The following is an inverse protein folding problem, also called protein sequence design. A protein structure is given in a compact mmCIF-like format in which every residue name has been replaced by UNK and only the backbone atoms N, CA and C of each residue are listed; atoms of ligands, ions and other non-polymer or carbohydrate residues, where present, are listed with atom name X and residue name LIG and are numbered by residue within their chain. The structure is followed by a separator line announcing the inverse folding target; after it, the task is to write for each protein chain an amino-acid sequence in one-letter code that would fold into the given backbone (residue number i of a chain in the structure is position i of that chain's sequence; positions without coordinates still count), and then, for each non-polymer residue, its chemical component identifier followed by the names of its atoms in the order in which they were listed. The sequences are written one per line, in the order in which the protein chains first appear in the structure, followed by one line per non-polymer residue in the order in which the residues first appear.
data_IF_386346856138
#
_entry.id   IF_386346856138
#
_cell.length_a   1.000
_cell.length_b   1.000
_cell.length_c   1.000
_cell.angle_alpha   90.00
_cell.angle_beta   90.00
_cell.angle_gamma   90.00
#
_symmetry.space_group_name_H-M   'P 1'
#
loop_
_entity.id
_entity.type
_entity.pdbx_description
1 polymer ?
#
# COMPACT_ATOMS: atom_id res chain seq x y z
N UNK A 1 41.89 29.30 -12.57
CA UNK A 1 42.08 28.30 -13.47
C UNK A 1 41.10 26.80 -13.34
N UNK A 2 39.86 26.89 -13.45
CA UNK A 2 39.08 25.69 -12.94
C UNK A 2 38.65 25.02 -13.78
N UNK A 3 39.78 24.09 -14.24
CA UNK A 3 39.42 23.28 -15.78
C UNK A 3 38.63 21.85 -15.64
N UNK A 4 37.42 22.00 -16.21
CA UNK A 4 36.36 21.16 -16.75
C UNK A 4 37.19 19.79 -16.82
N UNK A 5 36.31 18.75 -16.15
CA UNK A 5 37.07 17.47 -16.36
C UNK A 5 35.84 16.77 -17.59
N UNK A 6 37.07 15.94 -18.19
CA UNK A 6 36.27 15.74 -19.59
C UNK A 6 35.64 14.44 -19.45
N UNK A 7 34.38 14.61 -20.06
CA UNK A 7 33.55 13.47 -20.35
C UNK A 7 33.55 12.14 -21.30
N UNK A 8 34.81 11.86 -21.46
CA UNK A 8 35.68 11.07 -21.96
C UNK A 8 36.83 9.93 -20.76
N UNK A 9 36.85 10.23 -19.94
CA UNK A 9 37.09 9.69 -18.53
C UNK A 9 36.50 8.64 -18.08
N UNK A 10 35.05 10.06 -17.77
CA UNK A 10 34.05 9.10 -17.30
C UNK A 10 33.41 7.81 -18.14
N UNK A 11 33.47 7.39 -19.23
CA UNK A 11 33.28 6.69 -19.94
C UNK A 11 33.95 5.32 -20.32
N UNK A 12 35.22 5.33 -20.38
CA UNK A 12 36.23 4.05 -20.07
C UNK A 12 36.36 3.48 -18.73
N UNK A 13 36.12 4.69 -17.40
CA UNK A 13 35.83 3.88 -16.16
C UNK A 13 34.19 3.01 -16.08
N UNK A 14 33.48 3.22 -16.97
CA UNK A 14 32.01 2.59 -16.56
C UNK A 14 32.24 1.18 -17.55
N UNK A 15 33.21 1.39 -18.41
CA UNK A 15 33.37 0.19 -19.70
C UNK A 15 34.52 -1.25 -18.70
N UNK A 16 35.10 -0.14 -18.06
CA UNK A 16 35.72 -1.34 -17.22
C UNK A 16 34.57 -2.22 -15.85
N UNK A 17 33.68 -1.79 -15.65
CA UNK A 17 33.28 -2.71 -14.61
C UNK A 17 32.15 -3.59 -15.13
N UNK A 18 32.26 -3.56 -16.94
CA UNK A 18 30.55 -4.33 -17.36
C UNK A 18 31.59 -5.55 -17.97
N UNK A 19 32.45 -6.07 -17.51
CA UNK A 19 33.22 -7.54 -18.02
C UNK A 19 33.20 -8.24 -16.98
N UNK A 20 32.71 -8.29 -15.40
CA UNK A 20 32.69 -8.95 -14.41
C UNK A 20 31.12 -9.59 -14.47
N UNK A 21 29.93 -9.23 -15.42
CA UNK A 21 28.56 -9.32 -15.57
C UNK A 21 28.25 -10.47 -16.65
N UNK A 22 28.82 -11.77 -16.06
CA UNK A 22 28.85 -13.08 -16.51
C UNK A 22 28.73 -14.23 -15.86
N UNK A 23 28.64 -14.32 -14.78
CA UNK A 23 29.18 -15.42 -13.48
C UNK A 23 27.89 -14.89 -12.31
N UNK A 24 27.00 -15.37 -11.71
CA UNK A 24 26.48 -15.48 -10.11
C UNK A 24 25.39 -14.94 -10.29
N UNK A 25 24.33 -15.61 -10.26
CA UNK A 25 22.69 -15.53 -9.34
C UNK A 25 23.25 -14.24 -8.42
N UNK A 26 21.89 -13.31 -7.99
CA UNK A 26 21.51 -13.16 -6.71
C UNK A 26 22.13 -11.58 -6.48
N UNK A 27 21.48 -10.53 -6.62
CA UNK A 27 21.38 -9.23 -5.92
C UNK A 27 20.71 -8.77 -6.32
N UNK A 28 19.52 -8.50 -5.86
CA UNK A 28 18.30 -7.59 -5.86
C UNK A 28 18.49 -6.77 -4.56
N UNK A 29 19.25 -5.98 -4.81
CA UNK A 29 19.61 -4.52 -3.58
C UNK A 29 18.57 -4.16 -3.32
N UNK A 30 17.33 -4.15 -2.75
CA UNK A 30 15.93 -3.75 -2.05
C UNK A 30 16.86 -2.78 -1.24
N UNK A 31 17.24 -1.86 -0.94
CA UNK A 31 17.26 -0.41 0.06
C UNK A 31 16.21 -1.32 0.63
N UNK A 32 16.91 -1.79 2.29
CA UNK A 32 16.38 -2.01 3.20
C UNK A 32 16.19 -0.43 4.25
N UNK A 33 15.25 0.53 3.59
CA UNK A 33 15.16 1.58 4.84
C UNK A 33 14.20 1.73 6.09
N UNK A 34 15.30 1.60 6.90
CA UNK A 34 14.74 1.66 8.63
C UNK A 34 13.46 2.70 8.43
N UNK A 35 11.94 2.04 7.92
CA UNK A 35 11.02 2.60 8.07
C UNK A 35 10.76 2.54 9.73
N UNK A 36 10.07 3.55 10.00
CA UNK A 36 8.86 3.84 11.76
C UNK A 36 7.77 3.00 10.92
N UNK A 37 7.36 1.57 11.45
CA UNK A 37 6.44 0.88 11.10
C UNK A 37 5.11 2.00 11.56
N UNK A 38 4.55 2.58 10.30
CA UNK A 38 2.96 3.01 10.33
C UNK A 38 1.95 2.36 11.50
N UNK A 39 1.70 2.90 12.79
CA UNK A 39 0.48 1.93 12.98
C UNK A 39 -0.88 2.90 12.82
N UNK A 40 -1.58 1.72 13.04
CA UNK A 40 -2.92 2.26 12.93
C UNK A 40 -3.77 3.75 13.70
N UNK A 41 -2.90 3.29 15.34
CA UNK A 41 -3.45 4.21 15.92
C UNK A 41 -2.91 5.39 15.67
N UNK A 42 -1.78 5.60 14.90
CA UNK A 42 -1.43 6.89 14.37
C UNK A 42 -1.70 7.53 13.77
N UNK A 43 -2.68 7.05 12.93
CA UNK A 43 -3.61 7.23 11.95
C UNK A 43 -5.36 7.63 12.71
N UNK A 44 -5.66 7.65 14.18
CA UNK A 44 -6.31 7.75 14.87
C UNK A 44 -7.34 6.48 14.77
N UNK A 45 -7.23 5.41 13.71
CA UNK A 45 -7.97 3.96 13.62
C UNK A 45 -7.88 3.13 14.75
N UNK A 46 -9.21 2.59 15.20
CA UNK A 46 -9.43 2.12 16.71
C UNK A 46 -9.52 0.49 16.70
N UNK A 47 -8.56 -0.38 15.66
CA UNK A 47 -8.54 -1.93 16.10
C UNK A 47 -9.71 -2.65 17.15
N UNK A 48 -9.08 -2.26 18.22
CA UNK A 48 -9.83 -2.64 19.35
C UNK A 48 -11.45 -2.40 19.46
N UNK A 49 -12.52 -1.83 18.81
CA UNK A 49 -14.01 -1.95 18.52
C UNK A 49 -13.87 -2.92 18.12
N UNK A 50 -13.17 -3.52 17.45
CA UNK A 50 -14.04 -4.66 16.63
C UNK A 50 -15.12 -4.40 15.07
N UNK A 51 -15.04 -3.21 14.95
CA UNK A 51 -15.81 -2.63 14.07
C UNK A 51 -15.48 -2.93 12.48
N UNK A 52 -15.85 -3.39 11.91
CA UNK A 52 -15.47 -3.49 10.52
C UNK A 52 -14.91 -2.42 9.48
N UNK A 53 -15.45 -0.93 10.24
CA UNK A 53 -15.46 -0.15 9.15
C UNK A 53 -13.84 0.24 9.81
N UNK A 54 -13.42 0.19 10.98
CA UNK A 54 -11.93 0.35 11.44
C UNK A 54 -11.12 -0.45 10.81
N UNK A 55 -11.77 -1.47 10.95
CA UNK A 55 -10.61 -2.44 10.10
C UNK A 55 -10.75 -2.20 8.88
N UNK A 56 -11.68 -1.97 7.81
CA UNK A 56 -11.54 -1.18 6.18
C UNK A 56 -10.76 -0.14 6.14
N UNK A 57 -10.94 1.14 7.34
CA UNK A 57 -9.73 2.52 7.22
C UNK A 57 -8.27 1.65 7.13
N UNK A 58 -8.29 0.98 8.25
CA UNK A 58 -6.45 0.29 8.01
C UNK A 58 -6.27 -0.68 7.13
N UNK A 59 -7.16 -1.25 6.67
CA UNK A 59 -6.73 -1.65 4.60
C UNK A 59 -6.43 -0.87 3.99
N UNK A 60 -7.52 0.21 3.98
CA UNK A 60 -7.51 1.68 2.67
C UNK A 60 -5.94 1.99 3.27
N UNK A 61 -5.46 2.33 4.53
CA UNK A 61 -3.84 2.74 4.49
C UNK A 61 -3.08 1.93 4.11
N UNK A 62 -3.09 0.34 4.04
CA UNK A 62 -2.16 -0.28 3.97
C UNK A 62 -2.27 -0.55 2.61
N UNK A 63 -3.44 -0.24 1.53
CA UNK A 63 -3.10 -0.08 -0.09
C UNK A 63 -2.36 0.86 -0.57
N UNK A 64 -2.09 2.38 0.13
CA UNK A 64 -1.70 3.21 0.67
C UNK A 64 0.00 3.24 0.60
N UNK A 65 0.21 2.97 1.86
CA UNK A 65 1.69 2.37 2.21
C UNK A 65 2.18 1.04 2.06
N UNK A 66 1.69 0.34 0.80
CA UNK A 66 1.97 -0.41 0.37
C UNK A 66 3.05 -0.06 -1.51
N UNK A 67 2.78 1.32 -1.65
CA UNK A 67 3.59 2.27 -2.51
C UNK A 67 4.92 2.61 -2.22
N UNK A 68 5.73 2.64 -2.95
CA UNK A 68 7.04 3.34 -2.78
C UNK A 68 6.60 4.99 -2.93
N UNK A 69 6.39 5.49 -1.74
CA UNK A 69 6.02 7.23 -1.59
C UNK A 69 6.41 7.13 0.03
N UNK A 70 6.60 8.43 -0.10
CA UNK A 70 7.15 9.27 1.27
C UNK A 70 5.81 8.47 2.51
N UNK A 71 6.33 8.49 3.60
CA UNK A 71 5.27 8.19 4.37
C UNK A 71 4.05 9.06 4.67
N UNK A 72 4.69 10.13 4.95
CA UNK A 72 3.95 11.45 5.53
C UNK A 72 2.74 12.11 4.33
N UNK A 73 3.27 11.72 2.88
CA UNK A 73 2.24 11.77 1.72
C UNK A 73 1.03 10.63 1.87
N UNK A 74 1.46 9.35 2.17
CA UNK A 74 0.40 8.52 2.35
C UNK A 74 -0.52 8.42 3.32
N UNK A 75 0.46 9.19 4.93
CA UNK A 75 -0.51 9.35 5.68
C UNK A 75 -1.51 10.39 5.68
N UNK A 76 -1.17 11.31 4.78
CA UNK A 76 -2.21 12.82 4.40
C UNK A 76 -3.12 12.01 3.60
N UNK A 77 -3.34 11.15 2.43
CA UNK A 77 -3.98 10.41 1.48
C UNK A 77 -5.08 9.83 2.28
N UNK A 78 -4.77 8.93 3.48
CA UNK A 78 -5.31 8.24 4.11
C UNK A 78 -6.49 8.81 5.31
N UNK A 79 -5.73 9.92 6.28
CA UNK A 79 -6.57 10.96 6.33
C UNK A 79 -7.56 11.59 6.04
N UNK A 80 -7.60 12.65 4.71
CA UNK A 80 -8.27 12.97 4.27
C UNK A 80 -9.44 12.15 3.71
N UNK A 81 -9.24 10.81 3.07
CA UNK A 81 -10.10 9.88 2.81
C UNK A 81 -11.27 9.57 3.77
N UNK A 82 -10.50 9.60 5.19
CA UNK A 82 -11.31 8.99 6.51
C UNK A 82 -12.47 10.54 6.91
N UNK A 83 -11.57 11.92 6.77
CA UNK A 83 -12.41 13.08 6.76
C UNK A 83 -13.62 13.51 5.66
N UNK A 84 -13.43 12.56 4.57
CA UNK A 84 -14.86 12.85 3.94
C UNK A 84 -15.09 11.80 3.96
N UNK A 85 -15.21 10.66 4.70
CA UNK A 85 -16.10 9.30 5.13
C UNK A 85 -16.28 8.08 4.17
N UNK A 86 -15.16 8.78 3.46
CA UNK A 86 -14.83 7.91 2.33
C UNK A 86 -14.20 6.73 2.39
N UNK A 87 -14.88 5.64 3.88
CA UNK A 87 -13.71 4.38 4.04
C UNK A 87 -14.73 3.41 4.27
N UNK A 88 -15.66 3.09 3.50
CA UNK A 88 -16.43 1.67 3.53
C UNK A 88 -16.19 1.17 1.54
N UNK A 89 -16.33 0.06 1.39
CA UNK A 89 -16.16 -0.18 0.29
C UNK A 89 -17.60 0.61 -0.81
N UNK A 90 -18.90 0.92 -0.09
CA UNK A 90 -20.08 1.21 -0.77
C UNK A 90 -19.57 2.77 -1.07
N UNK A 91 -19.12 3.39 0.26
CA UNK A 91 -18.73 4.70 -0.15
C UNK A 91 -18.07 5.16 -1.44
N UNK A 92 -16.40 4.58 -1.06
CA UNK A 92 -15.47 4.10 -2.24
C UNK A 92 -16.02 4.02 -3.60
N UNK A 93 -17.39 3.47 -4.06
CA UNK A 93 -17.90 3.14 -5.41
C UNK A 93 -18.74 4.11 -5.14
N UNK A 94 -19.64 5.03 -4.26
CA UNK A 94 -20.53 6.07 -4.59
C UNK A 94 -19.06 7.22 -4.78
N UNK A 95 -18.27 7.57 -4.31
CA UNK A 95 -17.83 8.70 -4.18
C UNK A 95 -17.14 8.63 -6.54
N UNK A 96 -16.62 7.16 -6.83
CA UNK A 96 -16.28 7.06 -7.84
C UNK A 96 -15.01 7.33 -8.43
N UNK A 97 -14.11 7.64 -9.80
CA UNK A 97 -13.01 7.67 -9.65
C UNK A 97 -12.63 8.96 -9.89
N UNK A 98 -13.49 10.10 -10.27
CA UNK A 98 -13.10 11.26 -9.83
C UNK A 98 -12.54 12.10 -8.36
N UNK A 99 -13.52 11.70 -7.83
CA UNK A 99 -13.32 12.12 -6.44
C UNK A 99 -12.52 11.59 -5.74
N UNK A 100 -12.58 10.48 -5.93
CA UNK A 100 -10.65 9.35 -5.13
C UNK A 100 -9.74 10.46 -5.97
N UNK A 101 -9.58 10.68 -7.28
CA UNK A 101 -8.70 11.19 -7.65
C UNK A 101 -8.10 12.60 -6.93
N UNK A 102 -9.00 13.76 -6.80
CA UNK A 102 -9.21 14.67 -6.19
C UNK A 102 -8.87 14.54 -4.87
N UNK A 103 -9.27 13.62 -3.80
CA UNK A 103 -8.82 13.53 -2.48
C UNK A 103 -7.52 13.33 -2.55
N UNK A 104 -6.90 12.32 -3.30
CA UNK A 104 -5.45 11.79 -3.64
C UNK A 104 -4.75 12.75 -4.01
N UNK A 105 -4.66 13.97 -4.68
CA UNK A 105 -4.07 15.18 -5.39
C UNK A 105 -4.20 15.70 -4.37
N UNK A 106 -5.43 15.82 -3.64
CA UNK A 106 -5.28 17.22 -2.03
C UNK A 106 -4.44 16.95 -0.92
N UNK A 107 -3.79 15.08 -1.03
CA UNK A 107 -3.21 14.72 -0.25
C UNK A 107 -1.57 14.57 -0.51
N UNK A 108 -1.25 15.17 -1.29
CA UNK A 108 0.01 15.52 -2.80
C UNK A 108 0.06 13.91 -2.88
N UNK A 109 -0.68 13.01 -3.39
CA UNK A 109 -0.47 11.73 -3.97
C UNK A 109 -0.69 11.38 -5.31
N UNK A 110 -0.16 12.37 -6.05
CA UNK A 110 -0.29 12.79 -7.74
C UNK A 110 0.33 11.95 -8.34
N UNK A 111 1.98 11.16 -8.06
CA UNK A 111 2.86 10.15 -8.47
C UNK A 111 1.62 8.91 -8.98
N UNK A 112 0.85 8.61 -8.16
CA UNK A 112 -0.24 7.47 -8.24
C UNK A 112 -1.70 7.78 -7.91
N UNK A 113 -2.15 8.58 -7.74
CA UNK A 113 -3.64 9.06 -7.70
C UNK A 113 -4.42 8.12 -8.50
N UNK A 114 -4.44 8.67 -10.07
CA UNK A 114 -5.29 8.01 -10.87
C UNK A 114 -5.11 6.27 -10.74
N UNK A 115 -4.23 5.38 -10.29
CA UNK A 115 -3.77 4.08 -10.45
C UNK A 115 -4.14 4.01 -9.01
N UNK A 116 -4.08 4.72 -8.18
CA UNK A 116 -4.65 4.21 -6.91
C UNK A 116 -6.33 4.62 -6.54
N UNK A 117 -6.81 5.62 -7.24
CA UNK A 117 -8.53 5.49 -7.50
C UNK A 117 -9.38 4.20 -8.26
N UNK A 118 -8.45 4.13 -9.39
CA UNK A 118 -8.58 2.81 -9.80
C UNK A 118 -8.44 1.34 -8.62
N UNK A 119 -7.62 1.32 -8.07
CA UNK A 119 -7.64 0.12 -7.57
C UNK A 119 -8.49 0.16 -6.27
N UNK A 120 -8.75 1.37 -5.66
CA UNK A 120 -9.87 1.27 -4.52
C UNK A 120 -11.18 0.74 -5.13
N UNK A 121 -11.20 1.06 -6.06
CA UNK A 121 -12.65 1.01 -6.77
C UNK A 121 -13.05 -0.88 -6.93
N UNK A 122 -11.73 -0.90 -7.52
CA UNK A 122 -11.27 -2.61 -8.12
C UNK A 122 -11.35 -3.78 -6.70
N UNK A 123 -11.24 -3.35 -5.88
CA UNK A 123 -11.20 -3.59 -4.86
C UNK A 123 -12.37 -3.66 -3.87
N UNK A 124 -12.85 -2.85 -3.77
CA UNK A 124 -14.25 -2.19 -3.21
C UNK A 124 -15.16 -3.18 -4.02
N UNK A 125 -15.32 -3.32 -5.14
CA UNK A 125 -16.27 -3.86 -5.85
C UNK A 125 -15.83 -5.39 -5.83
N UNK A 126 -14.41 -5.61 -5.92
CA UNK A 126 -14.61 -7.40 -5.97
C UNK A 126 -14.76 -8.03 -4.58
N UNK A 127 -14.23 -7.18 -3.26
CA UNK A 127 -15.34 -7.38 -2.45
C UNK A 127 -16.66 -7.62 -1.98
N UNK A 128 -17.67 -6.42 -2.55
CA UNK A 128 -18.45 -6.49 -2.57
C UNK A 128 -19.26 -7.63 -3.39
N UNK A 129 -18.61 -8.02 -4.15
CA UNK A 129 -18.64 -9.32 -5.33
C UNK A 129 -18.38 -10.09 -5.02
N UNK A 130 -17.84 -10.62 -4.80
CA UNK A 130 -17.47 -12.00 -3.44
C UNK A 130 -17.17 -12.63 -2.34
N UNK A 131 -17.61 -11.62 -1.36
CA UNK A 131 -17.60 -11.59 -0.01
C UNK A 131 -19.11 -10.61 0.67
N UNK A 132 -19.52 -9.62 -0.48
CA UNK A 132 -20.35 -8.92 0.30
C UNK A 132 -20.04 -7.77 0.94
N UNK A 133 -19.83 -8.30 1.93
CA UNK A 133 -18.97 -7.37 3.09
C UNK A 133 -17.29 -7.57 3.32
N UNK A 134 -16.62 -6.64 4.06
CA UNK A 134 -15.19 -6.49 3.87
C UNK A 134 -15.22 -7.87 5.35
N UNK A 135 -15.86 -7.25 6.48
CA UNK A 135 -16.12 -8.41 8.01
C UNK A 135 -16.20 -9.51 7.05
N UNK A 136 -17.26 -10.49 6.03
CA UNK A 136 -17.17 -11.67 5.51
C UNK A 136 -16.21 -11.72 5.68
N UNK A 137 -15.23 -11.38 4.71
CA UNK A 137 -14.07 -11.65 4.07
C UNK A 137 -12.87 -12.12 5.03
N UNK A 138 -13.09 -10.94 6.23
CA UNK A 138 -12.36 -11.63 7.20
C UNK A 138 -12.88 -12.66 8.24
N UNK A 139 -13.91 -13.04 8.38
CA UNK A 139 -14.64 -14.39 8.77
C UNK A 139 -14.25 -15.74 8.12
N UNK A 140 -14.27 -15.60 6.84
CA UNK A 140 -14.18 -16.77 6.15
C UNK A 140 -12.79 -17.57 6.12
N UNK A 141 -11.69 -16.45 6.57
CA UNK A 141 -10.84 -17.07 6.61
C UNK A 141 -10.21 -17.66 8.28
N UNK A 142 -9.48 -18.47 8.30
CA UNK A 142 -9.65 -19.14 9.40
C UNK A 142 -8.03 -19.01 10.44
N UNK A 143 -7.19 -18.81 9.37
CA UNK A 143 -5.73 -17.98 9.63
C UNK A 143 -4.87 -17.03 8.84
N UNK A 144 -4.01 -16.15 9.32
CA UNK A 144 -3.19 -15.34 9.27
C UNK A 144 -2.91 -15.72 7.53
N UNK A 145 -2.41 -16.87 7.43
CA UNK A 145 -1.86 -17.27 6.09
C UNK A 145 -3.58 -17.50 4.89
N UNK A 146 -4.19 -18.09 5.60
CA UNK A 146 -5.44 -17.76 4.32
C UNK A 146 -5.91 -16.36 4.20
N UNK A 147 -6.13 -15.32 5.38
CA UNK A 147 -6.63 -13.92 5.04
C UNK A 147 -5.41 -13.22 4.26
N UNK A 148 -3.89 -13.58 4.31
CA UNK A 148 -3.11 -12.69 3.34
C UNK A 148 -3.27 -13.46 2.23
N UNK A 149 -3.75 -14.86 1.89
CA UNK A 149 -3.71 -15.75 0.32
C UNK A 149 -5.13 -14.38 -0.52
N UNK A 150 -6.20 -14.91 0.62
CA UNK A 150 -7.01 -13.93 0.30
C UNK A 150 -7.68 -12.47 -0.20
N UNK A 151 -6.24 -11.98 0.85
CA UNK A 151 -6.23 -10.24 -0.02
C UNK A 151 -5.44 -10.08 -1.12
N UNK A 152 -4.61 -11.03 -1.06
CA UNK A 152 -3.50 -11.32 -2.62
C UNK A 152 -4.40 -11.32 -4.01
N UNK A 153 -5.58 -12.01 -3.78
CA UNK A 153 -6.52 -11.93 -5.01
C UNK A 153 -7.08 -10.65 -5.32
N UNK A 154 -7.49 -9.62 -4.74
CA UNK A 154 -7.42 -8.73 -5.54
C UNK A 154 -6.29 -8.13 -5.85
N UNK A 155 -6.60 -7.62 -7.20
CA UNK A 155 -5.62 -6.64 -8.76
C UNK A 155 -4.91 -6.10 -7.74
N UNK A 156 -3.98 -5.70 -7.64
CA UNK A 156 -3.46 -4.86 -7.18
C UNK A 156 -2.81 -5.01 -5.68
N UNK A 157 -3.26 -6.26 -4.98
CA UNK A 157 -2.99 -5.91 -3.75
C UNK A 157 -1.61 -6.96 -3.45
N UNK A 158 -0.91 -6.62 -3.24
CA UNK A 158 0.84 -7.61 -3.02
C UNK A 158 0.89 -8.14 -1.65
N UNK A 159 2.15 -8.70 -1.89
CA UNK A 159 2.77 -9.74 -0.61
C UNK A 159 2.73 -8.44 0.95
N UNK A 160 3.62 -7.33 0.14
CA UNK A 160 3.92 -5.91 1.24
C UNK A 160 2.68 -5.46 1.84
N UNK A 161 1.58 -5.36 1.09
CA UNK A 161 0.24 -4.66 1.75
C UNK A 161 -0.26 -5.77 2.59
N UNK A 162 -0.63 -7.09 2.41
CA UNK A 162 -0.60 -7.71 3.30
C UNK A 162 0.02 -8.45 4.23
N UNK A 163 1.08 -7.94 4.23
CA UNK A 163 2.24 -8.30 5.38
C UNK A 163 1.92 -6.74 6.44
N UNK A 164 1.70 -5.78 6.45
CA UNK A 164 1.43 -4.39 6.65
C UNK A 164 0.06 -4.72 7.23
N UNK A 165 -0.64 -5.20 6.58
CA UNK A 165 -2.69 -5.35 7.27
C UNK A 165 -2.66 -6.43 8.10
N UNK A 166 -1.71 -7.41 8.22
CA UNK A 166 -1.47 -8.71 9.24
C UNK A 166 -0.73 -8.91 10.49
N UNK A 167 -0.04 -7.54 10.35
CA UNK A 167 1.19 -6.90 11.34
C UNK A 167 0.43 -6.33 12.65
N UNK A 168 -1.06 -5.78 12.19
CA UNK A 168 -1.83 -5.23 13.52
C UNK A 168 -2.81 -6.33 13.66
N UNK A 169 -3.41 -6.92 12.54
CA UNK A 169 -4.75 -7.91 12.22
C UNK A 169 -4.92 -8.66 12.88
N UNK A 170 -3.33 -9.34 12.90
CA UNK A 170 -3.87 -11.26 13.07
C UNK A 170 -3.67 -11.19 14.99
N UNK A 171 -2.97 -10.96 15.43
CA UNK A 171 -3.09 -10.71 16.84
C UNK A 171 -4.78 -10.73 17.46
N UNK A 172 -5.63 -10.07 16.63
CA UNK A 172 -6.73 -9.23 17.06
C UNK A 172 -7.75 -10.21 16.60
N UNK A 173 -7.76 -10.97 14.77
CA UNK A 173 -8.77 -11.75 14.39
C UNK A 173 -8.41 -13.80 14.80
N UNK A 174 -6.95 -13.73 15.41
CA UNK A 174 -6.48 -14.83 15.51
C UNK A 174 -5.88 -15.34 16.63
N UNK A 175 -6.51 -14.41 18.01
CA UNK A 175 -6.12 -14.97 19.11
C UNK A 175 -5.08 -16.12 19.70
N UNK A 176 -4.13 -16.17 20.24
CA UNK A 176 -3.45 -17.59 20.85
C UNK A 176 -3.87 -18.05 21.50
#
# INVERSE_FOLDING_TARGET
MGRVQNLQDQQKQWESCRSAYLLSLSCVHVSQMSSKNIAAKELGINLESGDEAEYFKWFLACLLFGKPVQQSVAKRAILNLIDEDITSPDAIQRAGWDRLVEILDEGHYVRYDFSTATKLLDVSSAIKETHGTFGNLLSECSNASELSASLQKFKGVGPKTAEIFLREMEPRLYPK
#
